data_IF_645759498425
#
_entry.id   IF_645759498425
#
_cell.length_a   1.000
_cell.length_b   1.000
_cell.length_c   1.000
_cell.angle_alpha   90.00
_cell.angle_beta   90.00
_cell.angle_gamma   90.00
#
_symmetry.space_group_name_H-M   'P 1'
#
loop_
_entity.id
_entity.type
_entity.pdbx_description
1 polymer ?
#
# COMPACT_ATOMS: atom_id res chain seq x y z
N UNK A 1 -16.41 3.13 -0.05
CA UNK A 1 -14.42 1.91 -0.09
C UNK A 1 -15.07 0.91 -1.38
N UNK A 2 -15.13 1.12 -2.50
CA UNK A 2 -14.92 -0.10 -3.62
C UNK A 2 -13.92 -1.16 -3.01
N UNK A 3 -12.79 -0.42 -3.11
CA UNK A 3 -11.41 -1.60 -2.68
C UNK A 3 -11.73 -2.51 -1.37
N UNK A 4 -12.17 -2.17 -0.65
CA UNK A 4 -12.45 -3.31 0.50
C UNK A 4 -13.51 -4.47 0.24
N UNK A 5 -14.55 -3.79 -0.52
CA UNK A 5 -15.68 -4.61 -0.94
C UNK A 5 -15.00 -5.66 -2.16
N UNK A 6 -14.60 -5.25 -3.23
CA UNK A 6 -13.74 -6.25 -3.72
C UNK A 6 -12.52 -7.13 -3.69
N UNK A 7 -12.14 -6.60 -2.02
CA UNK A 7 -10.99 -7.48 -1.91
C UNK A 7 -11.54 -8.47 -0.96
N UNK A 8 -12.66 -8.15 -0.33
CA UNK A 8 -13.73 -9.21 1.09
C UNK A 8 -13.17 -10.44 0.76
N UNK A 9 -13.29 -11.24 -0.37
CA UNK A 9 -13.26 -12.46 -0.78
C UNK A 9 -11.36 -12.90 -0.83
N UNK A 10 -10.26 -12.23 -0.10
CA UNK A 10 -9.16 -12.39 -0.61
C UNK A 10 -8.97 -12.24 0.92
N UNK A 11 -9.51 -11.05 1.66
CA UNK A 11 -8.87 -10.57 3.05
C UNK A 11 -9.59 -10.42 3.81
N UNK A 12 -9.53 -10.14 5.12
CA UNK A 12 -10.40 -9.75 6.15
C UNK A 12 -10.32 -8.39 6.09
N UNK A 13 -10.99 -7.42 5.68
CA UNK A 13 -11.30 -6.18 5.86
C UNK A 13 -11.96 -5.54 7.04
N UNK A 14 -11.12 -4.57 7.73
CA UNK A 14 -11.02 -3.73 8.71
C UNK A 14 -11.36 -2.52 8.42
N UNK A 15 -11.61 -1.28 8.91
CA UNK A 15 -11.60 -0.01 8.65
C UNK A 15 -11.50 0.57 10.45
N UNK A 16 -10.34 1.87 10.17
CA UNK A 16 -10.36 1.95 11.86
C UNK A 16 -10.89 3.31 11.68
N UNK A 17 -12.03 3.65 12.87
CA UNK A 17 -13.44 4.61 12.45
C UNK A 17 -12.67 5.81 13.16
N UNK A 18 -11.83 5.12 14.21
CA UNK A 18 -11.57 6.53 15.47
C UNK A 18 -10.13 7.04 15.65
N UNK A 19 -9.61 7.98 15.46
CA UNK A 19 -8.38 8.29 15.83
C UNK A 19 -7.86 8.51 17.39
N UNK A 20 -8.76 8.31 17.83
CA UNK A 20 -8.66 8.58 19.59
C UNK A 20 -8.41 6.94 20.62
N UNK A 21 -8.69 5.83 19.64
CA UNK A 21 -8.25 4.97 19.69
C UNK A 21 -7.42 4.22 20.54
N UNK A 22 -6.97 3.77 21.54
CA UNK A 22 -5.46 3.24 22.03
C UNK A 22 -5.16 1.78 20.85
N UNK A 23 -3.73 2.68 20.51
CA UNK A 23 -2.96 1.31 19.30
C UNK A 23 -3.03 0.15 20.26
N UNK A 24 -2.75 -0.15 21.61
CA UNK A 24 -2.84 -1.67 22.08
C UNK A 24 -3.88 -2.56 22.23
N UNK A 25 -5.59 -1.35 22.50
CA UNK A 25 -6.83 -2.24 21.82
C UNK A 25 -6.60 -2.43 20.44
N UNK A 26 -6.54 -1.36 19.46
CA UNK A 26 -6.57 -1.81 18.18
C UNK A 26 -5.90 -2.99 17.67
N UNK A 27 -4.64 -3.39 18.14
CA UNK A 27 -3.62 -4.26 17.70
C UNK A 27 -4.33 -5.26 18.18
N UNK A 28 -5.03 -5.60 19.76
CA UNK A 28 -5.69 -6.26 20.03
C UNK A 28 -6.87 -6.91 19.12
N UNK A 29 -7.65 -6.34 18.97
CA UNK A 29 -8.76 -6.19 17.87
C UNK A 29 -8.40 -6.93 16.36
N UNK A 30 -7.34 -6.30 16.13
CA UNK A 30 -7.04 -6.81 14.58
C UNK A 30 -6.31 -8.28 14.61
N UNK A 31 -5.49 -8.59 16.18
CA UNK A 31 -4.80 -9.91 16.04
C UNK A 31 -6.21 -10.94 16.69
N UNK A 32 -7.35 -10.51 17.08
CA UNK A 32 -8.28 -11.15 17.24
C UNK A 32 -8.94 -11.81 15.68
N UNK A 33 -8.94 -10.62 15.03
CA UNK A 33 -9.54 -10.88 13.32
C UNK A 33 -8.78 -11.28 12.75
N UNK A 34 -7.05 -11.40 12.71
CA UNK A 34 -6.31 -12.52 12.20
C UNK A 34 -6.51 -13.96 12.56
N UNK A 35 -7.23 -14.23 13.82
CA UNK A 35 -6.94 -15.62 14.39
C UNK A 35 -8.70 -16.29 13.65
N UNK A 36 -9.73 -15.41 13.77
CA UNK A 36 -11.02 -15.37 13.61
C UNK A 36 -11.68 -16.56 12.13
N UNK A 37 -10.80 -16.77 12.03
CA UNK A 37 -11.07 -18.24 10.91
C UNK A 37 -10.38 -17.30 9.49
N UNK A 38 -10.24 -18.21 8.45
CA UNK A 38 -10.22 -17.83 6.83
C UNK A 38 -11.35 -16.84 6.62
N UNK A 39 -11.08 -15.82 5.45
CA UNK A 39 -8.77 -15.54 4.70
C UNK A 39 -8.66 -15.06 6.25
N UNK A 40 -7.24 -15.66 6.48
CA UNK A 40 -6.37 -15.04 7.83
C UNK A 40 -6.18 -13.81 7.89
N UNK A 41 -5.72 -13.30 6.75
CA UNK A 41 -5.21 -11.95 5.92
C UNK A 41 -5.60 -11.33 6.42
N UNK A 42 -5.19 -10.13 7.59
CA UNK A 42 -6.31 -8.47 7.49
C UNK A 42 -6.01 -7.82 7.12
N UNK A 43 -6.81 -6.76 6.07
CA UNK A 43 -6.24 -5.72 5.33
C UNK A 43 -7.66 -4.42 6.25
N UNK A 44 -6.31 -3.96 7.07
CA UNK A 44 -6.98 -2.70 7.85
C UNK A 44 -6.66 -1.04 7.14
N UNK A 45 -7.75 -0.17 7.03
CA UNK A 45 -7.76 0.82 6.63
C UNK A 45 -7.86 1.72 7.29
N UNK A 46 -6.84 2.94 7.28
CA UNK A 46 -6.31 3.63 8.35
C UNK A 46 -6.21 5.12 8.10
N UNK A 47 -7.62 6.06 8.70
CA UNK A 47 -7.57 7.54 8.09
C UNK A 47 -7.10 8.40 8.46
N UNK A 48 -6.06 9.21 7.84
CA UNK A 48 -5.56 10.30 8.57
C UNK A 48 -4.97 10.20 9.78
N UNK A 49 -4.11 9.12 10.41
CA UNK A 49 -3.51 8.70 11.39
C UNK A 49 -2.48 8.35 11.63
N UNK A 50 -1.18 8.96 12.30
CA UNK A 50 0.46 8.08 12.54
C UNK A 50 0.02 7.06 12.08
N UNK A 51 0.85 6.02 11.27
CA UNK A 51 0.21 4.73 11.51
C UNK A 51 1.56 3.77 11.88
N UNK A 52 2.72 4.72 12.69
CA UNK A 52 3.77 4.42 13.13
C UNK A 52 3.86 3.36 14.59
N UNK A 53 3.21 4.19 15.33
CA UNK A 53 2.74 3.76 16.67
C UNK A 53 1.89 2.43 16.28
N UNK A 54 0.79 2.40 15.93
CA UNK A 54 -0.27 1.27 15.49
C UNK A 54 0.32 0.09 14.99
N UNK A 55 1.32 0.06 13.82
CA UNK A 55 2.50 -0.64 13.14
C UNK A 55 2.92 -1.20 14.61
N UNK A 56 3.73 -0.35 15.89
CA UNK A 56 4.55 -1.31 16.10
C UNK A 56 3.58 -2.14 17.05
N UNK A 57 2.85 -1.61 17.91
CA UNK A 57 1.94 -2.00 18.63
C UNK A 57 1.14 -3.40 17.97
N UNK A 58 0.63 -3.43 16.74
CA UNK A 58 0.51 -4.72 15.95
C UNK A 58 1.41 -5.65 16.07
N UNK A 59 2.55 -5.11 15.74
CA UNK A 59 4.18 -6.04 15.58
C UNK A 59 4.06 -6.46 16.89
N UNK A 60 3.95 -6.51 17.99
CA UNK A 60 4.19 -6.71 19.16
C UNK A 60 3.04 -7.82 19.71
N UNK A 61 1.90 -7.19 19.36
CA UNK A 61 0.72 -8.68 19.90
C UNK A 61 1.01 -9.84 18.84
N UNK A 62 1.20 -9.75 17.51
CA UNK A 62 1.20 -10.90 16.75
C UNK A 62 2.81 -11.46 16.89
N UNK A 63 3.56 -10.87 17.65
CA UNK A 63 4.75 -11.62 18.15
C UNK A 63 4.74 -12.71 19.18
N UNK A 64 3.36 -12.55 20.04
CA UNK A 64 3.02 -13.20 21.32
C UNK A 64 2.33 -14.67 20.41
N UNK A 65 1.81 -15.06 19.24
CA UNK A 65 1.24 -15.57 18.57
C UNK A 65 2.35 -16.25 18.02
N UNK A 66 2.21 -17.71 18.26
CA UNK A 66 3.29 -18.39 17.32
C UNK A 66 2.64 -18.94 15.80
N UNK A 67 2.45 -18.17 15.09
CA UNK A 67 1.86 -18.48 13.02
C UNK A 67 3.11 -18.14 12.76
N UNK A 68 3.43 -19.46 12.10
CA UNK A 68 4.39 -19.28 10.95
C UNK A 68 3.86 -19.85 9.64
N UNK A 69 2.46 -19.28 9.51
CA UNK A 69 2.09 -18.95 7.69
C UNK A 69 2.88 -18.03 7.08
N UNK A 70 3.64 -18.85 5.62
CA UNK A 70 4.29 -17.77 5.34
C UNK A 70 3.36 -16.80 4.24
N UNK A 71 1.96 -16.30 4.42
CA UNK A 71 1.43 -14.75 4.04
C UNK A 71 1.60 -13.78 5.47
N UNK A 72 1.34 -12.86 4.99
CA UNK A 72 1.56 -11.24 5.90
C UNK A 72 0.33 -11.49 6.76
N UNK A 73 0.34 -11.50 7.84
CA UNK A 73 -0.70 -11.33 9.22
C UNK A 73 -1.36 -10.21 8.45
N UNK A 74 -1.03 -8.80 8.51
CA UNK A 74 -2.12 -7.72 8.16
C UNK A 74 -1.14 -6.73 7.25
N UNK A 75 -2.05 -6.15 6.48
CA UNK A 75 -1.85 -5.26 5.46
C UNK A 75 -2.54 -3.85 6.22
N UNK A 76 -1.73 -2.95 6.03
CA UNK A 76 -2.22 -1.41 6.14
C UNK A 76 -2.26 -1.05 5.01
N UNK A 77 -3.58 0.15 4.98
CA UNK A 77 -3.84 0.74 3.69
C UNK A 77 -4.22 1.99 4.48
N UNK A 78 -2.70 2.96 4.58
CA UNK A 78 -3.05 4.31 5.16
C UNK A 78 -3.48 5.33 4.05
N UNK A 79 -4.66 5.76 4.16
CA UNK A 79 -5.43 6.53 3.76
C UNK A 79 -5.41 8.07 4.29
N UNK A 80 -4.37 9.17 3.69
CA UNK A 80 -4.10 10.50 3.95
C UNK A 80 -5.10 10.84 3.21
N UNK A 81 -6.04 12.13 3.80
CA UNK A 81 -6.77 12.84 2.74
C UNK A 81 -5.63 14.23 2.64
N UNK A 82 -5.20 14.42 1.27
CA UNK A 82 -4.99 15.68 0.71
C UNK A 82 -6.24 16.55 0.66
N UNK A 83 -6.37 17.40 0.80
CA UNK A 83 -7.31 18.38 0.17
C UNK A 83 -7.14 19.05 -0.54
N UNK A 84 -7.04 18.26 -2.22
CA UNK A 84 -7.10 18.87 -3.53
C UNK A 84 -8.19 19.48 -4.02
N UNK A 85 -8.34 20.80 -3.72
CA UNK A 85 -9.24 21.67 -4.04
C UNK A 85 -9.52 21.73 -5.77
N UNK A 86 -10.12 20.51 -6.28
CA UNK A 86 -9.97 20.40 -7.80
C UNK A 86 -11.54 20.10 -8.18
N UNK A 87 -12.04 20.94 -8.64
CA UNK A 87 -13.70 20.83 -8.83
C UNK A 87 -13.95 19.63 -9.77
N UNK A 88 -13.17 18.70 -10.23
CA UNK A 88 -13.55 17.80 -11.20
C UNK A 88 -13.78 16.28 -10.06
N UNK A 89 -15.13 15.54 -10.69
CA UNK A 89 -14.70 14.03 -10.35
C UNK A 89 -13.66 13.60 -10.62
N UNK A 90 -12.70 13.20 -10.08
CA UNK A 90 -11.30 12.45 -10.48
C UNK A 90 -11.83 10.79 -10.23
N UNK A 91 -11.85 10.26 -11.29
CA UNK A 91 -12.16 8.94 -12.08
C UNK A 91 -10.94 8.58 -11.72
N UNK A 92 -10.41 7.60 -10.57
CA UNK A 92 -8.62 6.62 -10.73
C UNK A 92 -9.46 5.38 -11.66
N UNK A 93 -8.46 5.22 -12.99
CA UNK A 93 -8.64 4.43 -13.90
C UNK A 93 -7.58 3.93 -13.61
N UNK A 94 -7.46 2.03 -13.53
CA UNK A 94 -6.57 1.90 -14.10
C UNK A 94 -5.85 1.42 -15.28
N UNK A 95 -5.71 2.84 -15.85
CA UNK A 95 -5.03 2.69 -17.46
C UNK A 95 -4.89 4.15 -17.67
N UNK A 96 -3.34 4.27 -18.38
CA UNK A 96 -3.30 5.40 -19.02
C UNK A 96 -3.90 6.31 -19.89
N UNK A 97 -4.41 7.44 -19.76
CA UNK A 97 -4.40 7.67 -21.18
C UNK A 97 -3.37 7.88 -21.67
N UNK A 98 -3.36 8.66 -23.38
CA UNK A 98 -2.31 9.28 -24.39
C UNK A 98 -1.31 10.09 -23.48
N UNK A 99 -2.48 11.23 -22.86
CA UNK A 99 -1.19 12.34 -22.38
C UNK A 99 -0.51 12.03 -21.08
N UNK A 100 -1.27 10.80 -20.57
CA UNK A 100 -0.96 10.73 -19.25
C UNK A 100 0.51 9.78 -19.72
N UNK A 101 0.76 8.43 -20.63
CA UNK A 101 1.68 8.03 -21.38
C UNK A 101 2.90 8.70 -21.41
N UNK A 102 2.58 9.85 -21.93
CA UNK A 102 3.07 10.94 -22.41
C UNK A 102 3.98 11.41 -21.46
N UNK A 103 3.53 11.59 -20.74
CA UNK A 103 4.18 12.23 -19.09
C UNK A 103 4.65 11.30 -18.18
N UNK A 104 4.35 10.39 -18.27
CA UNK A 104 5.30 9.36 -17.64
C UNK A 104 6.52 8.93 -18.48
N UNK A 105 6.31 8.33 -20.08
CA UNK A 105 7.59 8.47 -20.35
C UNK A 105 8.79 9.74 -19.87
N UNK A 106 8.12 10.88 -19.87
CA UNK A 106 8.87 12.01 -20.44
C UNK A 106 9.62 11.91 -18.80
N UNK A 107 8.77 11.96 -17.75
CA UNK A 107 9.24 11.62 -16.30
C UNK A 107 10.31 10.26 -15.75
N UNK A 108 10.23 9.29 -16.88
CA UNK A 108 10.94 7.59 -17.17
C UNK A 108 12.32 8.48 -17.17
N UNK A 109 12.44 9.50 -18.42
CA UNK A 109 13.78 9.96 -18.85
C UNK A 109 14.76 10.57 -17.83
N UNK A 110 13.67 11.64 -16.90
CA UNK A 110 14.27 12.17 -15.34
C UNK A 110 15.17 11.00 -14.90
N UNK A 111 14.14 10.20 -14.31
CA UNK A 111 14.73 9.35 -13.15
C UNK A 111 15.40 8.49 -14.06
N UNK A 112 15.86 8.10 -15.37
CA UNK A 112 16.82 7.44 -15.78
C UNK A 112 18.78 8.02 -15.61
N UNK A 113 17.68 9.62 -15.82
CA UNK A 113 19.31 10.26 -15.40
C UNK A 113 19.52 10.88 -14.03
N UNK A 114 18.39 11.26 -13.07
CA UNK A 114 18.93 11.42 -12.39
C UNK A 114 19.37 10.37 -11.07
N UNK A 115 18.72 9.05 -11.22
CA UNK A 115 18.70 7.43 -10.52
C UNK A 115 18.78 6.62 -11.49
N UNK A 116 20.22 6.50 -12.00
CA UNK A 116 20.65 5.58 -12.97
C UNK A 116 20.74 4.25 -12.98
N UNK A 117 21.33 3.64 -11.18
CA UNK A 117 21.13 2.46 -10.96
C UNK A 117 19.97 2.05 -9.63
N UNK A 118 18.75 3.08 -8.92
CA UNK A 118 17.84 2.88 -8.70
C UNK A 118 16.56 3.21 -9.63
N UNK A 119 16.57 3.07 -10.26
CA UNK A 119 14.98 3.45 -10.88
C UNK A 119 14.44 1.95 -11.47
N UNK A 120 14.86 1.29 -11.32
CA UNK A 120 14.38 0.01 -11.62
C UNK A 120 13.57 -0.25 -10.08
N UNK A 121 13.99 0.01 -8.72
CA UNK A 121 13.05 -0.31 -7.68
C UNK A 121 12.14 0.85 -7.33
N UNK A 122 11.97 1.95 -8.25
CA UNK A 122 10.69 2.71 -8.38
C UNK A 122 9.16 1.92 -9.14
N UNK A 123 8.81 0.58 -8.10
CA UNK A 123 7.91 -0.19 -8.44
C UNK A 123 6.99 0.21 -8.73
N UNK A 124 6.01 1.23 -7.85
CA UNK A 124 4.95 1.59 -8.18
C UNK A 124 4.65 2.89 -9.33
N UNK A 125 6.01 3.55 -9.71
CA UNK A 125 5.93 4.05 -10.63
C UNK A 125 6.42 3.35 -12.28
N UNK A 126 7.20 2.30 -11.90
CA UNK A 126 6.91 1.58 -13.06
C UNK A 126 6.23 0.58 -13.82
N UNK A 127 5.15 0.09 -12.51
CA UNK A 127 3.62 -0.44 -12.61
C UNK A 127 3.03 1.06 -13.39
N UNK A 128 2.75 2.03 -13.43
CA UNK A 128 1.85 3.35 -13.94
C UNK A 128 2.37 3.68 -15.15
N UNK A 129 3.66 3.43 -15.58
CA UNK A 129 4.28 3.59 -16.53
C UNK A 129 4.36 2.49 -17.80
N UNK A 130 4.34 1.33 -17.02
CA UNK A 130 4.06 0.12 -18.11
C UNK A 130 2.24 0.01 -18.10
N UNK A 131 1.76 0.86 -17.73
CA UNK A 131 0.11 1.36 -18.22
C UNK A 131 -0.57 -0.15 -17.27
N UNK A 132 0.05 -0.56 -15.62
CA UNK A 132 -0.51 -1.64 -14.99
C UNK A 132 -0.44 -3.19 -15.93
N UNK A 133 0.96 -3.02 -16.73
CA UNK A 133 0.86 -4.49 -17.20
C UNK A 133 1.04 -5.78 -16.30
N UNK A 134 0.39 -6.53 -16.72
CA UNK A 134 0.55 -8.02 -15.22
C UNK A 134 1.64 -8.59 -15.43
N UNK A 135 2.33 -8.42 -17.08
CA UNK A 135 3.41 -9.20 -16.93
C UNK A 135 4.70 -8.49 -15.71
N UNK A 136 4.57 -6.73 -16.12
CA UNK A 136 5.34 -6.40 -14.86
C UNK A 136 5.29 -6.51 -13.39
N UNK A 137 3.82 -6.65 -13.26
CA UNK A 137 3.19 -6.62 -12.26
C UNK A 137 3.82 -7.93 -11.41
N UNK A 138 3.31 -9.29 -12.41
CA UNK A 138 4.20 -10.02 -11.93
C UNK A 138 5.18 -10.79 -11.44
N UNK A 139 6.25 -10.11 -12.65
CA UNK A 139 7.74 -10.03 -11.97
C UNK A 139 8.33 -9.17 -11.03
N UNK A 140 7.76 -8.04 -11.00
CA UNK A 140 8.10 -7.05 -9.63
C UNK A 140 7.54 -8.08 -8.35
N UNK A 141 6.48 -8.50 -8.51
CA UNK A 141 5.89 -9.19 -7.43
C UNK A 141 6.96 -10.63 -7.00
N UNK A 142 7.58 -11.15 -8.32
CA UNK A 142 8.26 -12.14 -7.56
C UNK A 142 9.74 -11.89 -6.51
N UNK A 143 10.38 -10.48 -6.90
CA UNK A 143 11.21 -9.84 -5.94
C UNK A 143 11.05 -10.29 -4.52
N UNK A 144 9.67 -9.83 -4.33
CA UNK A 144 8.91 -9.78 -2.62
C UNK A 144 8.53 -11.07 -2.03
N UNK A 145 8.74 -12.25 -3.11
CA UNK A 145 8.24 -13.45 -2.88
C UNK A 145 9.95 -14.44 -2.07
N UNK A 146 11.18 -14.05 -2.21
CA UNK A 146 12.11 -14.35 -1.78
C UNK A 146 13.00 -13.95 -0.19
N UNK A 147 12.79 -14.08 0.09
CA UNK A 147 13.31 -14.18 1.90
C UNK A 147 13.47 -12.91 2.56
N UNK A 148 13.48 -11.56 2.14
CA UNK A 148 13.90 -10.46 2.84
C UNK A 148 12.65 -8.94 2.67
N UNK A 149 12.31 -9.59 3.54
CA UNK A 149 11.21 -9.30 4.23
C UNK A 149 11.28 -8.58 5.65
N UNK A 150 13.06 -8.31 5.79
CA UNK A 150 13.10 -7.94 7.27
C UNK A 150 13.59 -6.37 6.71
N UNK A 151 13.51 -5.76 5.77
CA UNK A 151 14.18 -4.23 5.32
C UNK A 151 12.63 -3.58 4.40
N UNK A 152 12.07 -3.76 4.45
CA UNK A 152 10.98 -3.07 3.62
C UNK A 152 10.61 -1.31 4.39
N UNK A 153 11.24 -0.99 5.58
CA UNK A 153 11.04 0.18 5.81
C UNK A 153 10.72 1.43 4.93
N UNK A 154 9.73 1.94 5.10
CA UNK A 154 9.57 3.41 4.34
C UNK A 154 9.27 3.25 2.52
N UNK A 155 8.18 2.75 2.18
CA UNK A 155 8.05 3.26 0.96
C UNK A 155 6.94 3.96 0.66
N UNK A 156 6.57 4.83 1.49
CA UNK A 156 5.47 6.02 1.78
C UNK A 156 6.18 6.91 2.20
N UNK A 157 6.79 8.01 1.08
CA UNK A 157 6.65 9.39 1.85
C UNK A 157 7.79 10.15 0.81
N UNK A 158 7.30 11.26 -0.15
CA UNK A 158 7.90 12.08 -0.79
C UNK A 158 8.05 11.82 -1.91
N UNK A 159 6.69 11.65 -2.87
CA UNK A 159 7.23 12.46 -4.43
C UNK A 159 6.20 13.26 -4.40
N UNK A 160 6.55 14.78 -4.37
CA UNK A 160 5.26 15.76 -4.35
C UNK A 160 5.44 15.38 -5.89
N UNK A 161 4.02 14.55 -6.20
CA UNK A 161 3.02 14.97 -7.48
C UNK A 161 2.97 16.83 -7.11
N UNK A 162 3.44 17.60 -7.70
CA UNK A 162 3.77 18.44 -8.33
C UNK A 162 3.34 18.40 -9.70
N UNK A 163 1.71 18.12 -9.79
CA UNK A 163 0.98 18.52 -11.22
C UNK A 163 1.26 19.52 -11.32
N UNK A 164 2.41 20.21 -11.86
CA UNK A 164 2.16 21.55 -12.53
C UNK A 164 0.87 21.24 -13.50
N UNK A 165 0.07 22.15 -13.66
CA UNK A 165 -1.20 22.92 -14.76
C UNK A 165 -0.75 22.53 -16.42
#
# INVERSE_FOLDING_TARGET
MQLLWDLRSSFRCAVLVDPTSDDSEVATQVTELYTAGEPKTVLLLVQDQYVDKLQKSIVEELSKMKTSDGAPAVVILHCVRMALIDTEDINLRKNLSAKETIQFNAKKEQLLTKFPEEHDQFHGFNIMQTNFSKDYVQSSCHVFNTSDLMHITNVVSSFPLACAC
#
